data_IF_469581388501
#
_entry.id   IF_469581388501
#
_cell.length_a   1.000
_cell.length_b   1.000
_cell.length_c   1.000
_cell.angle_alpha   90.00
_cell.angle_beta   90.00
_cell.angle_gamma   90.00
#
_symmetry.space_group_name_H-M   'P 1'
#
loop_
_entity.id
_entity.type
_entity.pdbx_description
1 polymer ?
#
# COMPACT_ATOMS: atom_id res chain seq x y z
N UNK A 1 -2.84 2.21 -40.93
CA UNK A 1 -3.13 1.83 -39.59
C UNK A 1 -3.85 2.58 -38.64
N UNK A 2 -4.86 2.38 -38.38
CA UNK A 2 -5.80 2.66 -37.51
C UNK A 2 -5.08 2.62 -35.81
N UNK A 3 -4.74 3.86 -35.40
CA UNK A 3 -4.55 3.68 -33.65
C UNK A 3 -5.97 3.04 -33.18
N UNK A 4 -6.13 2.35 -32.53
CA UNK A 4 -6.84 1.96 -31.26
C UNK A 4 -7.19 2.98 -30.24
N UNK A 5 -8.21 3.93 -30.37
CA UNK A 5 -8.42 4.82 -29.07
C UNK A 5 -8.72 3.85 -28.42
N UNK A 6 -8.01 3.87 -27.08
CA UNK A 6 -8.31 3.16 -25.90
C UNK A 6 -9.08 4.11 -25.01
N UNK A 7 -10.63 4.36 -25.43
CA UNK A 7 -11.60 5.08 -24.76
C UNK A 7 -11.24 4.37 -22.63
N UNK A 8 -10.71 5.19 -22.15
CA UNK A 8 -10.56 5.23 -20.92
C UNK A 8 -11.95 4.43 -20.23
N UNK A 9 -11.89 2.87 -19.92
CA UNK A 9 -13.19 2.41 -19.87
C UNK A 9 -13.13 3.05 -18.12
N UNK A 10 -14.70 3.69 -17.83
CA UNK A 10 -14.80 4.82 -16.46
C UNK A 10 -14.22 3.53 -15.38
N UNK A 11 -13.01 3.85 -15.00
CA UNK A 11 -12.12 3.27 -13.93
C UNK A 11 -13.24 3.86 -12.68
N UNK A 12 -13.56 2.85 -11.87
CA UNK A 12 -14.34 3.25 -10.35
C UNK A 12 -13.50 3.29 -9.71
N UNK A 13 -12.92 4.13 -9.38
CA UNK A 13 -11.63 5.05 -8.62
C UNK A 13 -12.48 5.22 -7.17
N UNK A 14 -12.49 4.43 -6.16
CA UNK A 14 -13.02 4.42 -4.80
C UNK A 14 -12.10 4.74 -4.13
N UNK A 15 -11.72 5.84 -3.18
CA UNK A 15 -10.95 6.50 -2.05
C UNK A 15 -11.78 5.91 -0.59
N UNK A 16 -11.19 5.07 0.02
CA UNK A 16 -11.91 4.88 1.25
C UNK A 16 -10.22 5.47 2.37
N UNK A 17 -10.18 6.05 2.61
CA UNK A 17 -9.67 6.60 3.66
C UNK A 17 -9.96 5.56 5.05
N UNK A 18 -8.93 4.36 5.24
CA UNK A 18 -9.29 3.79 6.55
C UNK A 18 -8.01 4.23 7.64
N UNK A 19 -8.15 4.29 8.87
CA UNK A 19 -7.15 4.43 9.84
C UNK A 19 -7.05 3.31 10.91
N UNK A 20 -6.58 1.97 10.39
CA UNK A 20 -5.87 1.20 10.52
C UNK A 20 -4.87 1.59 11.68
N UNK A 21 -4.94 1.00 12.90
CA UNK A 21 -3.90 0.71 14.22
C UNK A 21 -2.96 -0.45 12.90
N UNK A 22 -1.28 0.09 13.41
CA UNK A 22 0.05 -0.60 13.25
C UNK A 22 -0.65 -2.16 13.20
N UNK A 23 -0.95 -2.43 14.59
CA UNK A 23 -1.32 -4.38 14.57
C UNK A 23 -2.32 -4.51 13.40
N UNK A 24 -3.48 -3.94 12.79
CA UNK A 24 -4.45 -4.41 12.02
C UNK A 24 -3.66 -4.38 10.38
N UNK A 25 -2.71 -3.67 10.49
CA UNK A 25 -2.07 -3.68 9.01
C UNK A 25 -1.12 -4.89 8.92
N UNK A 26 -0.25 -5.18 10.44
CA UNK A 26 0.66 -6.06 10.61
C UNK A 26 -0.08 -7.65 10.05
N UNK A 27 -1.51 -7.39 10.79
CA UNK A 27 -2.24 -9.05 10.27
C UNK A 27 -2.75 -8.82 9.13
N UNK A 28 -2.84 -8.06 8.57
CA UNK A 28 -3.30 -7.69 7.03
C UNK A 28 -2.61 -8.84 5.95
N UNK A 29 -1.07 -8.02 6.22
CA UNK A 29 0.36 -8.53 5.73
C UNK A 29 0.40 -9.61 6.07
N UNK A 30 0.76 -10.30 7.60
CA UNK A 30 0.70 -11.33 7.86
C UNK A 30 -0.16 -12.73 7.18
N UNK A 31 -1.69 -12.14 7.01
CA UNK A 31 -2.77 -13.33 6.91
C UNK A 31 -2.42 -13.06 5.31
N UNK A 32 -1.65 -12.44 4.28
CA UNK A 32 -1.88 -12.22 2.80
C UNK A 32 -3.32 -11.58 2.48
N UNK A 33 -3.84 -10.85 2.99
CA UNK A 33 -4.81 -10.05 2.77
C UNK A 33 -4.46 -8.85 1.52
N UNK A 34 -2.89 -7.99 2.55
CA UNK A 34 -2.58 -7.23 1.26
C UNK A 34 -1.29 -8.10 0.85
N UNK A 35 -1.28 -8.13 -0.46
CA UNK A 35 0.19 -8.84 -0.95
C UNK A 35 1.18 -8.02 -1.70
N UNK A 36 2.66 -8.03 -1.51
CA UNK A 36 3.45 -7.33 -2.16
C UNK A 36 3.67 -8.08 -3.27
N UNK A 37 3.52 -6.70 -4.46
CA UNK A 37 3.71 -7.54 -5.95
C UNK A 37 5.10 -7.84 -6.19
N UNK A 38 5.13 -8.46 -7.29
CA UNK A 38 6.58 -9.56 -7.95
C UNK A 38 7.43 -8.37 -7.95
N UNK A 39 6.71 -7.29 -8.83
CA UNK A 39 7.94 -6.20 -9.45
C UNK A 39 8.51 -5.17 -7.99
N UNK A 40 7.97 -5.16 -7.08
CA UNK A 40 8.14 -4.25 -5.67
C UNK A 40 9.56 -4.74 -5.34
N UNK A 41 10.28 -3.23 -5.31
CA UNK A 41 11.96 -2.87 -5.03
C UNK A 41 12.29 -3.96 -3.57
N UNK A 42 13.54 -4.37 -3.61
CA UNK A 42 14.17 -4.94 -2.52
C UNK A 42 14.11 -4.29 -1.50
N UNK A 43 14.30 -4.31 -0.38
CA UNK A 43 14.24 -3.20 0.94
C UNK A 43 15.35 -2.69 0.74
N UNK A 44 15.61 -1.71 0.77
CA UNK A 44 16.49 -0.70 0.76
C UNK A 44 16.96 0.16 1.98
N UNK A 45 15.99 0.25 3.18
CA UNK A 45 16.48 1.22 4.37
C UNK A 45 17.52 0.27 5.71
N UNK A 46 18.21 1.42 5.59
CA UNK A 46 19.28 1.02 6.69
C UNK A 46 18.37 1.07 8.40
N UNK A 47 19.05 0.35 8.79
CA UNK A 47 18.79 0.27 10.51
C UNK A 47 18.45 1.44 11.06
N UNK A 48 19.11 2.30 10.48
CA UNK A 48 18.97 4.27 11.49
C UNK A 48 17.35 4.15 11.15
N UNK A 49 17.58 4.34 9.33
CA UNK A 49 16.08 4.41 9.00
C UNK A 49 14.94 3.70 8.99
N UNK A 50 14.85 2.76 9.16
CA UNK A 50 14.37 1.77 9.95
C UNK A 50 13.68 1.89 11.87
N UNK A 51 14.57 2.34 12.34
CA UNK A 51 14.60 2.96 13.82
C UNK A 51 13.63 3.99 13.67
N UNK A 52 14.41 5.22 12.86
CA UNK A 52 13.69 6.34 12.87
C UNK A 52 11.71 6.54 12.91
N UNK A 53 11.40 5.42 11.61
CA UNK A 53 10.19 5.35 11.44
C UNK A 53 9.40 4.61 13.00
N UNK A 54 9.84 3.23 13.08
CA UNK A 54 9.29 3.31 14.47
C UNK A 54 9.37 4.50 15.61
N UNK A 55 10.22 4.96 15.75
CA UNK A 55 10.14 6.07 16.61
C UNK A 55 9.41 7.44 16.38
N UNK A 56 8.92 7.19 14.94
CA UNK A 56 7.99 8.01 14.51
C UNK A 56 6.46 7.80 14.88
N UNK A 57 6.15 6.33 15.17
CA UNK A 57 4.99 5.50 15.18
C UNK A 57 4.64 5.99 16.84
N UNK A 58 5.69 5.72 17.31
CA UNK A 58 5.69 5.36 18.76
C UNK A 58 5.31 6.74 19.27
N UNK A 59 5.88 8.29 18.51
CA UNK A 59 5.92 9.37 19.46
C UNK A 59 4.46 10.00 18.41
N UNK A 60 3.89 9.21 17.67
CA UNK A 60 2.46 9.53 17.14
C UNK A 60 3.07 10.77 16.08
N UNK A 61 3.65 10.80 15.27
CA UNK A 61 3.79 11.80 14.32
C UNK A 61 3.29 11.07 13.20
N UNK A 62 3.15 12.46 12.38
CA UNK A 62 2.16 12.01 11.18
C UNK A 62 3.03 11.28 10.05
N UNK A 63 2.63 9.93 9.35
CA UNK A 63 3.38 8.98 8.53
C UNK A 63 2.91 9.03 7.41
N UNK A 64 3.43 9.13 5.84
CA UNK A 64 2.57 8.97 4.97
C UNK A 64 1.77 7.77 4.51
N UNK A 65 0.63 8.15 3.91
CA UNK A 65 -0.46 7.18 3.62
C UNK A 65 0.27 6.20 2.39
N UNK A 66 -0.18 4.72 3.10
CA UNK A 66 -0.30 3.66 1.92
C UNK A 66 -1.05 3.86 0.46
N UNK A 67 -1.13 3.13 -0.57
CA UNK A 67 -1.89 3.27 -1.28
C UNK A 67 -1.66 1.14 -1.51
N UNK A 68 -3.25 0.91 -1.76
CA UNK A 68 -3.44 -0.28 -2.02
C UNK A 68 -4.68 -0.61 -3.37
N UNK A 69 -4.45 -1.05 -4.16
CA UNK A 69 -5.60 -1.82 -4.79
C UNK A 69 -6.04 -2.86 -4.78
N UNK A 70 -7.67 -3.05 -4.84
CA UNK A 70 -8.23 -4.11 -4.54
C UNK A 70 -8.27 -4.81 -5.93
N UNK A 71 -7.43 -6.41 -5.89
CA UNK A 71 -7.30 -6.97 -6.70
C UNK A 71 -8.56 -7.73 -7.28
N UNK A 72 -8.98 -8.42 -5.81
CA UNK A 72 -10.86 -9.12 -5.68
C UNK A 72 -11.02 -8.80 -4.68
N UNK A 73 -12.14 -9.69 -4.06
CA UNK A 73 -12.80 -9.49 -3.01
C UNK A 73 -12.01 -9.50 -1.73
N UNK A 74 -11.90 -8.57 -0.90
CA UNK A 74 -10.39 -8.73 0.10
C UNK A 74 -9.13 -9.17 0.08
N UNK A 75 -8.44 -8.62 -1.42
CA UNK A 75 -7.33 -8.66 -1.77
C UNK A 75 -6.74 -7.40 -2.04
N UNK A 76 -5.77 -7.14 -1.41
CA UNK A 76 -5.54 -5.77 -1.63
C UNK A 76 -3.53 -6.27 -1.90
N UNK A 77 -3.55 -5.60 -2.75
CA UNK A 77 -1.82 -5.53 -3.96
C UNK A 77 -1.68 -3.75 -3.10
N UNK A 78 -0.25 -3.32 -3.20
CA UNK A 78 0.47 -2.49 -2.61
C UNK A 78 0.99 -1.64 -3.78
N UNK A 79 0.23 -0.45 -4.10
CA UNK A 79 0.68 0.44 -5.44
C UNK A 79 2.34 1.58 -4.75
N UNK A 80 1.83 1.92 -3.73
CA UNK A 80 2.83 2.74 -3.16
C UNK A 80 3.09 3.12 -1.43
N UNK A 81 4.18 3.33 -0.83
CA UNK A 81 4.21 3.52 0.70
C UNK A 81 6.01 3.01 0.67
#
# INVERSE_FOLDING_TARGET
MQREDISPGAYDISIIPNDFNIMTINSLITSGVIVLPAFQRNYVWDKKRASRFIESLILGLPVPQIFLYQTERNKYSIIDG
#
